data_IF_281476270319
#
_entry.id   IF_281476270319
#
_cell.length_a   1.000
_cell.length_b   1.000
_cell.length_c   1.000
_cell.angle_alpha   90.00
_cell.angle_beta   90.00
_cell.angle_gamma   90.00
#
_symmetry.space_group_name_H-M   'P 1'
#
loop_
_entity.id
_entity.type
_entity.pdbx_description
1 polymer ?
#
# COMPACT_ATOMS: atom_id res chain seq x y z
N UNK A 1 8.77 4.22 1.12
CA UNK A 1 7.12 4.85 1.36
C UNK A 1 6.36 3.55 0.62
N UNK A 2 5.79 2.98 1.52
CA UNK A 2 4.77 1.61 1.21
C UNK A 2 3.85 2.68 0.19
N UNK A 3 3.75 2.10 -1.11
CA UNK A 3 2.58 3.26 -1.93
C UNK A 3 1.58 2.36 -1.98
N UNK A 4 0.42 3.16 -1.48
CA UNK A 4 -1.66 2.92 -0.78
C UNK A 4 -1.77 2.71 -2.07
N UNK A 5 -2.82 1.82 -1.67
CA UNK A 5 -3.57 1.26 -3.51
C UNK A 5 -4.38 2.18 -3.98
N UNK A 6 -4.55 3.53 -2.97
CA UNK A 6 -5.48 4.81 -2.98
C UNK A 6 -4.83 5.96 -3.27
N UNK A 7 -3.35 6.03 -3.33
CA UNK A 7 -2.57 7.31 -3.81
C UNK A 7 -2.72 8.20 -4.37
N UNK A 8 -2.73 7.55 -5.97
CA UNK A 8 -2.99 8.20 -6.82
C UNK A 8 -4.07 8.65 -6.89
N UNK A 9 -5.13 8.55 -6.01
CA UNK A 9 -6.66 9.03 -6.08
C UNK A 9 -6.86 9.97 -5.49
N UNK A 10 -5.84 9.88 -4.42
CA UNK A 10 -5.81 11.14 -3.31
C UNK A 10 -5.09 12.24 -3.94
N UNK A 11 -4.59 11.78 -4.63
CA UNK A 11 -3.34 13.06 -5.28
C UNK A 11 -4.07 13.37 -6.49
N UNK A 12 -5.19 13.03 -7.31
CA UNK A 12 -6.07 13.68 -8.15
C UNK A 12 -6.82 15.11 -7.46
N UNK A 13 -7.03 14.95 -6.26
CA UNK A 13 -8.08 15.74 -4.84
C UNK A 13 -6.58 17.23 -4.48
N UNK A 14 -5.61 16.95 -4.50
CA UNK A 14 -4.37 17.99 -4.74
C UNK A 14 -4.32 18.34 -5.85
N UNK A 15 -4.41 17.98 -7.29
CA UNK A 15 -4.21 18.55 -8.33
C UNK A 15 -5.65 19.37 -8.92
N UNK A 16 -6.53 18.78 -8.11
CA UNK A 16 -7.45 19.50 -8.40
C UNK A 16 -8.12 20.52 -7.43
N UNK A 17 -7.40 20.99 -6.20
CA UNK A 17 -7.31 21.95 -5.68
C UNK A 17 -6.41 23.37 -6.74
N UNK A 18 -5.03 22.75 -7.12
CA UNK A 18 -4.18 23.91 -7.43
C UNK A 18 -5.03 24.16 -9.37
N UNK A 19 -5.89 23.40 -9.82
CA UNK A 19 -6.17 23.63 -10.93
C UNK A 19 -8.03 24.54 -10.45
N UNK A 20 -8.26 24.22 -9.68
CA UNK A 20 -9.72 25.18 -8.83
C UNK A 20 -8.81 27.02 -8.72
N UNK A 21 -8.15 27.26 -8.01
CA UNK A 21 -7.23 28.03 -7.53
C UNK A 21 -6.54 28.92 -9.08
N UNK A 22 -5.99 28.15 -9.74
CA UNK A 22 -5.11 29.12 -11.03
C UNK A 22 -6.20 29.40 -11.87
N UNK A 23 -7.67 28.81 -11.82
CA UNK A 23 -8.77 28.96 -12.54
C UNK A 23 -9.23 30.65 -12.20
N UNK A 24 -9.35 30.13 -10.41
CA UNK A 24 -10.17 31.60 -10.08
C UNK A 24 -8.89 32.92 -10.01
N UNK A 25 -7.90 32.60 -9.60
CA UNK A 25 -6.76 33.69 -10.11
C UNK A 25 -6.76 34.60 -11.21
N UNK A 26 -7.56 34.19 -12.38
CA UNK A 26 -7.61 34.48 -13.82
C UNK A 26 -8.87 35.69 -13.77
N UNK A 27 -9.59 35.64 -13.10
CA UNK A 27 -10.96 36.20 -12.95
C UNK A 27 -11.09 37.26 -12.81
N UNK A 28 -12.29 38.46 -12.74
CA UNK A 28 -12.29 39.94 -12.84
C UNK A 28 -13.15 39.79 -10.92
N UNK A 29 -12.18 40.97 -9.96
CA UNK A 29 -12.72 41.33 -8.70
C UNK A 29 -14.42 40.83 -8.45
N UNK A 30 -15.54 41.16 -9.19
CA UNK A 30 -16.99 41.04 -8.89
C UNK A 30 -17.75 39.43 -9.19
N UNK A 31 -16.89 39.28 -10.17
CA UNK A 31 -17.81 37.35 -10.16
C UNK A 31 -16.66 36.52 -9.35
N UNK A 32 -16.23 36.90 -8.61
CA UNK A 32 -14.89 36.38 -8.10
C UNK A 32 -15.64 35.16 -6.89
N UNK A 33 -16.65 35.81 -6.21
CA UNK A 33 -16.79 35.68 -4.69
C UNK A 33 -17.99 34.61 -5.11
N UNK A 34 -19.11 34.55 -5.69
CA UNK A 34 -19.91 33.46 -6.53
C UNK A 34 -19.45 32.23 -6.27
N UNK A 35 -18.31 32.58 -7.71
CA UNK A 35 -17.16 31.79 -8.49
C UNK A 35 -16.74 30.12 -6.99
N UNK A 36 -16.36 31.37 -6.31
CA UNK A 36 -15.56 30.44 -4.93
C UNK A 36 -16.64 29.70 -4.75
N UNK A 37 -17.20 30.16 -4.39
CA UNK A 37 -18.22 29.92 -3.33
C UNK A 37 -19.43 28.41 -4.39
N UNK A 38 -19.61 28.34 -5.16
CA UNK A 38 -19.87 27.06 -6.03
C UNK A 38 -18.93 26.41 -6.34
N UNK A 39 -17.57 26.94 -6.45
CA UNK A 39 -16.24 25.86 -6.42
C UNK A 39 -15.85 24.90 -5.22
N UNK A 40 -16.39 25.54 -4.59
CA UNK A 40 -15.66 25.13 -2.78
C UNK A 40 -16.86 23.99 -2.88
N UNK A 41 -18.78 23.85 -2.87
CA UNK A 41 -19.39 23.33 -3.09
C UNK A 41 -19.09 22.15 -3.91
N UNK A 42 -19.07 22.25 -5.18
CA UNK A 42 -18.33 21.39 -6.22
C UNK A 42 -17.35 20.32 -5.78
N UNK A 43 -16.12 21.37 -5.37
CA UNK A 43 -15.63 20.28 -4.84
C UNK A 43 -15.48 19.46 -3.40
N UNK A 44 -16.44 19.86 -2.84
CA UNK A 44 -16.52 19.19 -1.54
C UNK A 44 -17.87 17.77 -1.93
N UNK A 45 -18.60 17.78 -3.02
CA UNK A 45 -19.06 16.81 -3.63
C UNK A 45 -17.96 15.96 -4.58
N UNK A 46 -16.91 16.19 -4.95
CA UNK A 46 -16.08 15.74 -5.85
C UNK A 46 -15.06 14.76 -4.95
N UNK A 47 -14.70 15.08 -3.75
CA UNK A 47 -13.84 14.93 -3.04
C UNK A 47 -14.52 13.48 -2.02
N UNK A 48 -15.51 13.79 -1.71
CA UNK A 48 -16.42 12.82 -1.08
C UNK A 48 -16.70 11.70 -2.24
N UNK A 49 -16.62 11.88 -3.54
CA UNK A 49 -16.99 10.83 -4.50
C UNK A 49 -15.97 9.96 -4.87
N UNK A 50 -14.91 10.40 -4.53
CA UNK A 50 -12.94 10.06 -4.62
C UNK A 50 -12.87 9.27 -3.45
N UNK A 51 -13.58 9.95 -1.91
CA UNK A 51 -13.63 8.63 -0.89
C UNK A 51 -14.64 7.78 -1.01
N UNK A 52 -15.36 7.51 -1.45
CA UNK A 52 -16.44 6.98 -2.03
C UNK A 52 -15.77 5.94 -2.85
N UNK A 53 -14.80 5.82 -3.79
CA UNK A 53 -14.05 5.46 -4.61
C UNK A 53 -12.90 4.47 -4.04
N UNK A 54 -12.35 5.29 -3.30
CA UNK A 54 -11.12 4.78 -2.45
C UNK A 54 -11.54 3.57 -1.34
N UNK A 55 -12.84 3.70 -0.63
CA UNK A 55 -13.37 2.71 -0.09
C UNK A 55 -13.59 1.94 -0.49
N UNK A 56 -14.63 1.64 -1.86
CA UNK A 56 -14.69 0.86 -2.69
C UNK A 56 -13.33 0.02 -3.37
N UNK A 57 -12.17 0.72 -3.84
CA UNK A 57 -11.10 -0.26 -4.05
C UNK A 57 -10.21 -0.94 -3.07
N UNK A 58 -10.66 -0.34 -2.28
CA UNK A 58 -9.69 -0.83 -0.94
C UNK A 58 -10.49 -2.47 -1.20
N UNK A 59 -11.98 -2.02 -0.44
CA UNK A 59 -12.48 -3.67 -0.69
C UNK A 59 -12.45 -4.33 -1.46
N UNK A 60 -12.57 -4.20 -2.72
CA UNK A 60 -12.26 -5.07 -3.95
C UNK A 60 -10.91 -5.36 -3.70
N UNK A 61 -9.88 -4.46 -3.49
CA UNK A 61 -8.47 -5.20 -3.59
C UNK A 61 -8.17 -6.36 -1.93
N UNK A 62 -9.05 -5.96 -1.00
CA UNK A 62 -8.90 -7.40 0.18
C UNK A 62 -9.76 -8.01 -0.48
N UNK A 63 -11.14 -7.88 -1.24
CA UNK A 63 -11.61 -9.73 -1.54
C UNK A 63 -10.91 -10.18 -2.57
N UNK A 64 -10.03 -9.61 -3.27
CA UNK A 64 -9.53 -10.55 -4.44
C UNK A 64 -8.22 -11.37 -4.01
N UNK A 65 -7.88 -10.52 -2.75
CA UNK A 65 -6.49 -11.59 -2.49
C UNK A 65 -7.03 -12.85 -2.06
N UNK A 66 -8.40 -13.01 -1.34
CA UNK A 66 -8.86 -13.82 -0.92
C UNK A 66 -9.12 -15.34 -2.28
N UNK A 67 -10.20 -14.55 -3.05
CA UNK A 67 -11.09 -15.33 -4.24
C UNK A 67 -11.70 -14.44 -4.97
N UNK A 68 -11.35 -14.69 -6.33
CA UNK A 68 -12.47 -13.83 -7.39
C UNK A 68 -13.61 -14.29 -6.89
N UNK A 69 -14.95 -15.13 -6.69
CA UNK A 69 -15.79 -15.13 -6.09
C UNK A 69 -16.34 -13.82 -5.03
N UNK A 70 -15.29 -14.06 -4.51
CA UNK A 70 -15.72 -13.03 -2.87
C UNK A 70 -15.33 -11.97 -3.39
N UNK A 71 -14.43 -11.28 -4.32
CA UNK A 71 -14.28 -10.11 -5.21
C UNK A 71 -15.91 -9.46 -6.09
N UNK A 72 -16.11 -10.34 -6.57
CA UNK A 72 -17.90 -10.26 -7.22
C UNK A 72 -18.81 -9.80 -6.43
N UNK A 73 -18.69 -11.02 -5.12
CA UNK A 73 -19.82 -11.01 -4.16
C UNK A 73 -19.84 -9.68 -3.80
N UNK A 74 -18.51 -8.52 -3.38
CA UNK A 74 -18.05 -7.55 -2.29
C UNK A 74 -18.54 -6.39 -3.67
N UNK A 75 -18.22 -6.29 -5.10
CA UNK A 75 -18.12 -5.77 -5.84
C UNK A 75 -20.03 -5.17 -6.15
N UNK A 76 -21.15 -6.47 -5.88
CA UNK A 76 -21.96 -6.47 -5.89
C UNK A 76 -22.82 -5.77 -5.17
N UNK A 77 -22.24 -6.33 -3.58
CA UNK A 77 -22.47 -5.87 -2.45
C UNK A 77 -22.49 -4.02 -2.24
N UNK A 78 -21.63 -3.68 -2.56
CA UNK A 78 -21.23 -2.33 -2.55
C UNK A 78 -21.31 -1.38 -3.50
N UNK A 79 -21.77 -1.89 -4.71
CA UNK A 79 -21.54 -0.94 -5.71
C UNK A 79 -22.56 0.31 -5.40
N UNK A 80 -23.72 0.03 -4.95
CA UNK A 80 -24.75 1.09 -4.46
C UNK A 80 -24.11 1.98 -3.30
N UNK A 81 -23.11 1.99 -2.77
CA UNK A 81 -22.01 2.74 -2.07
C UNK A 81 -22.81 4.00 -2.27
N UNK A 82 -23.28 5.03 -1.01
CA UNK A 82 -23.60 6.76 -1.67
C UNK A 82 -22.20 7.45 -0.84
N UNK A 83 -21.60 8.14 -1.27
CA UNK A 83 -20.95 9.19 -0.94
C UNK A 83 -20.74 10.09 0.26
N UNK A 84 -22.03 9.41 1.55
CA UNK A 84 -21.79 9.64 2.94
C UNK A 84 -21.45 8.62 3.75
N UNK A 85 -20.17 8.35 3.37
CA UNK A 85 -19.83 6.88 4.05
C UNK A 85 -19.11 7.65 5.07
N UNK A 86 -19.81 7.31 6.22
CA UNK A 86 -19.75 7.61 8.04
C UNK A 86 -18.29 6.53 7.97
N UNK A 87 -17.85 7.39 9.69
CA UNK A 87 -16.96 6.32 10.53
C UNK A 87 -17.65 4.99 10.40
N UNK A 88 -18.57 5.16 11.34
CA UNK A 88 -19.34 4.18 11.86
C UNK A 88 -19.73 2.94 10.36
N UNK A 89 -20.08 3.52 9.16
CA UNK A 89 -20.51 2.63 7.85
C UNK A 89 -19.05 2.11 7.94
N UNK A 90 -17.64 2.53 7.89
CA UNK A 90 -16.15 2.28 7.69
C UNK A 90 -15.84 1.14 8.56
N UNK A 91 -16.20 1.17 9.66
CA UNK A 91 -16.08 0.10 11.20
C UNK A 91 -17.04 -1.02 10.98
N UNK A 92 -18.29 -0.70 10.14
CA UNK A 92 -18.86 -1.86 9.93
C UNK A 92 -18.65 -2.45 8.92
N UNK A 93 -17.74 -2.34 7.79
CA UNK A 93 -17.40 -2.71 6.47
C UNK A 93 -16.35 -3.12 6.96
N UNK A 94 -15.32 -3.14 7.82
CA UNK A 94 -14.15 -3.79 8.51
C UNK A 94 -14.22 -4.71 9.31
N UNK A 95 -15.87 -4.84 10.04
CA UNK A 95 -16.40 -6.42 10.97
C UNK A 95 -16.76 -7.07 9.65
N UNK A 96 -17.96 -6.23 8.71
CA UNK A 96 -18.13 -7.71 7.71
C UNK A 96 -17.17 -8.46 6.72
N UNK A 97 -16.29 -7.61 6.02
CA UNK A 97 -15.25 -8.14 5.97
C UNK A 97 -13.78 -9.05 6.91
N UNK A 98 -14.29 -8.89 7.92
CA UNK A 98 -13.31 -9.97 9.02
C UNK A 98 -11.70 -8.86 8.95
N UNK A 99 -11.87 -7.42 9.01
CA UNK A 99 -10.60 -6.60 9.00
C UNK A 99 -10.19 -6.34 10.60
N UNK A 100 -8.81 -5.65 10.85
CA UNK A 100 -8.77 -5.36 11.71
C UNK A 100 -9.48 -4.12 12.68
N UNK A 101 -10.68 -3.86 13.19
CA UNK A 101 -10.89 -3.02 13.87
C UNK A 101 -9.45 -1.60 14.75
N UNK A 102 -9.42 -2.71 15.44
CA UNK A 102 -8.15 -2.24 16.52
C UNK A 102 -7.03 -1.37 15.46
N UNK A 103 -6.87 -1.86 14.38
CA UNK A 103 -6.10 -1.38 13.72
C UNK A 103 -6.08 0.17 12.97
N UNK A 104 -7.65 -0.19 12.88
CA UNK A 104 -7.95 1.51 12.21
C UNK A 104 -8.00 2.84 13.11
N UNK A 105 -8.77 1.87 14.69
CA UNK A 105 -8.92 2.84 15.80
C UNK A 105 -7.68 3.67 16.09
N UNK A 106 -6.11 2.58 16.45
CA UNK A 106 -4.86 2.87 16.93
C UNK A 106 -4.67 3.83 15.61
N UNK A 107 -4.48 3.26 14.53
CA UNK A 107 -4.29 4.45 13.24
C UNK A 107 -4.75 5.78 14.04
N UNK A 108 -6.10 5.90 13.92
CA UNK A 108 -6.58 7.19 14.30
C UNK A 108 -6.03 7.47 15.38
N UNK A 109 -6.24 7.57 16.48
CA UNK A 109 -5.18 7.89 17.44
C UNK A 109 -3.96 8.12 17.52
N UNK A 110 -3.07 7.87 16.47
CA UNK A 110 -1.83 7.60 16.52
C UNK A 110 -1.74 9.48 15.77
N UNK A 111 -2.50 9.07 14.67
CA UNK A 111 -2.69 10.79 13.51
C UNK A 111 -3.03 11.49 14.37
N UNK A 112 -4.53 11.71 14.70
CA UNK A 112 -4.86 12.62 15.77
C UNK A 112 -3.90 13.53 16.72
N UNK A 113 -2.89 12.42 17.57
CA UNK A 113 -2.27 12.13 18.69
C UNK A 113 -0.97 13.66 18.39
N UNK A 114 -0.42 13.28 16.75
CA UNK A 114 0.39 13.52 16.11
C UNK A 114 0.24 15.08 15.66
N UNK A 115 -1.04 15.28 14.92
CA UNK A 115 -1.06 16.87 14.62
C UNK A 115 -2.33 17.57 15.59
N UNK A 116 -2.53 17.28 16.63
CA UNK A 116 -3.56 17.49 17.98
C UNK A 116 -4.76 17.77 17.27
N UNK A 117 -5.36 17.27 16.47
CA UNK A 117 -6.52 17.69 15.40
C UNK A 117 -7.26 16.58 15.57
N UNK A 118 -8.51 16.41 15.65
CA UNK A 118 -9.68 15.38 15.38
C UNK A 118 -9.72 15.05 13.58
N UNK A 119 -9.15 14.51 13.15
CA UNK A 119 -9.51 13.89 11.69
C UNK A 119 -10.64 13.27 11.43
N UNK A 120 -11.16 12.88 12.64
CA UNK A 120 -12.86 12.04 12.06
C UNK A 120 -13.92 13.28 12.17
N UNK A 121 -13.75 13.87 12.85
CA UNK A 121 -14.52 15.30 12.68
C UNK A 121 -14.18 16.19 11.38
N UNK A 122 -13.15 16.03 10.84
CA UNK A 122 -12.82 16.94 9.79
C UNK A 122 -13.25 16.13 8.26
N UNK A 123 -12.82 14.64 8.40
CA UNK A 123 -13.95 13.91 7.49
C UNK A 123 -15.19 13.81 7.64
N UNK A 124 -16.02 14.22 8.45
CA UNK A 124 -17.55 13.97 8.76
C UNK A 124 -18.03 15.30 8.33
N UNK A 125 -16.85 16.36 8.04
CA UNK A 125 -17.41 17.98 7.82
C UNK A 125 -17.53 17.90 6.44
N UNK A 126 -16.45 17.47 5.53
CA UNK A 126 -16.37 17.08 4.17
C UNK A 126 -17.91 16.56 3.77
N UNK A 127 -18.05 15.74 4.42
CA UNK A 127 -19.41 14.90 3.75
C UNK A 127 -20.59 15.65 4.30
N UNK A 128 -20.75 16.38 5.53
CA UNK A 128 -21.58 17.45 5.25
C UNK A 128 -21.60 18.85 4.56
N UNK A 129 -20.48 19.31 4.52
CA UNK A 129 -20.63 19.92 3.39
C UNK A 129 -20.83 19.31 1.79
N UNK A 130 -20.88 18.23 1.34
CA UNK A 130 -21.28 17.64 0.19
C UNK A 130 -22.74 17.87 0.60
N UNK A 131 -23.49 17.44 1.63
CA UNK A 131 -24.88 17.10 1.96
C UNK A 131 -25.55 18.13 1.36
N UNK A 132 -24.77 19.19 2.49
CA UNK A 132 -25.85 20.76 2.51
C UNK A 132 -25.67 21.43 0.92
N UNK A 133 -25.01 20.89 0.07
CA UNK A 133 -24.66 21.90 -1.03
C UNK A 133 -25.27 21.25 -2.05
N UNK A 134 -25.20 19.53 -2.26
CA UNK A 134 -26.13 18.55 -3.26
C UNK A 134 -27.67 18.86 -2.75
N UNK A 135 -28.32 18.96 -1.70
CA UNK A 135 -29.60 19.07 -1.28
C UNK A 135 -30.41 20.35 -1.05
N UNK A 136 -29.38 21.64 -0.64
CA UNK A 136 -29.67 22.71 0.33
C UNK A 136 -29.46 23.83 -0.76
N UNK A 137 -28.62 23.75 -1.72
CA UNK A 137 -28.13 24.64 -2.62
C UNK A 137 -26.94 25.50 -1.38
N UNK A 138 -26.47 24.86 -0.42
CA UNK A 138 -25.87 25.82 0.94
C UNK A 138 -24.14 25.40 0.55
N UNK A 139 -23.86 26.73 0.29
CA UNK A 139 -22.78 26.80 0.60
C UNK A 139 -21.69 27.20 1.72
N UNK A 140 -21.23 26.45 2.98
CA UNK A 140 -20.89 26.65 4.42
C UNK A 140 -19.18 26.72 4.84
N UNK A 141 -18.35 26.66 3.12
CA UNK A 141 -17.19 26.25 3.38
C UNK A 141 -16.58 26.98 2.31
N UNK A 142 -14.85 27.43 2.40
CA UNK A 142 -14.32 28.23 2.15
C UNK A 142 -13.22 26.53 1.05
N UNK A 143 -12.25 27.11 -0.13
CA UNK A 143 -11.50 26.08 -0.78
C UNK A 143 -10.51 25.78 0.32
N UNK A 144 -10.05 27.12 0.98
CA UNK A 144 -9.05 26.75 1.94
C UNK A 144 -9.38 26.08 2.79
N UNK A 145 -10.12 25.88 3.86
CA UNK A 145 -10.80 25.14 4.73
C UNK A 145 -11.18 23.54 4.26
N UNK A 146 -11.56 23.31 3.06
CA UNK A 146 -11.66 22.07 2.65
C UNK A 146 -10.41 21.67 1.97
N UNK A 147 -9.35 22.64 1.64
CA UNK A 147 -7.46 21.95 1.32
C UNK A 147 -7.42 21.34 2.98
N UNK A 148 -7.55 22.07 3.98
CA UNK A 148 -7.19 21.88 5.54
C UNK A 148 -8.20 20.43 5.88
N UNK A 149 -9.39 20.41 5.50
CA UNK A 149 -10.41 19.22 6.37
C UNK A 149 -9.72 18.24 5.09
N UNK A 150 -9.39 18.18 3.95
CA UNK A 150 -8.61 17.10 2.79
C UNK A 150 -7.22 16.68 3.70
N UNK A 151 -6.29 17.39 3.74
CA UNK A 151 -4.88 17.06 4.19
C UNK A 151 -5.02 16.40 5.27
N UNK A 152 -6.32 16.22 6.50
CA UNK A 152 -6.77 15.46 7.93
C UNK A 152 -7.49 14.14 7.33
N UNK A 153 -8.59 14.40 6.63
CA UNK A 153 -9.47 13.75 6.75
C UNK A 153 -8.95 12.38 5.53
N UNK A 154 -8.10 12.45 4.46
CA UNK A 154 -7.65 11.40 4.30
C UNK A 154 -6.95 10.33 4.90
N UNK A 155 -6.47 10.88 5.83
CA UNK A 155 -5.95 9.78 7.03
C UNK A 155 -7.19 8.54 7.38
N UNK A 156 -8.28 9.27 7.46
CA UNK A 156 -9.33 8.24 8.00
C UNK A 156 -9.38 7.29 6.74
N UNK A 157 -9.33 7.49 5.46
CA UNK A 157 -8.91 6.44 4.02
C UNK A 157 -7.65 5.60 4.39
N UNK A 158 -7.05 5.81 4.68
CA UNK A 158 -5.67 5.80 4.85
C UNK A 158 -5.52 4.42 6.21
N UNK A 159 -6.61 4.69 7.41
CA UNK A 159 -6.22 3.82 8.33
C UNK A 159 -7.80 2.88 7.89
N UNK A 160 -8.51 2.98 7.02
CA UNK A 160 -9.37 2.13 6.67
C UNK A 160 -8.52 0.99 5.69
N UNK A 161 -7.69 1.50 4.99
CA UNK A 161 -6.57 0.42 4.21
C UNK A 161 -5.72 -0.29 5.00
N UNK A 162 -5.05 0.41 6.05
CA UNK A 162 -4.90 -0.80 6.76
C UNK A 162 -5.48 -1.70 7.53
N UNK A 163 -6.35 -1.13 8.20
CA UNK A 163 -7.77 -2.10 8.62
C UNK A 163 -8.00 -3.03 8.02
N UNK A 164 -8.31 -3.27 6.82
CA UNK A 164 -8.16 -4.44 5.64
C UNK A 164 -7.36 -4.45 5.40
N UNK A 165 -6.23 -4.01 4.76
CA UNK A 165 -5.08 -4.86 3.88
C UNK A 165 -3.74 -4.79 4.31
N UNK A 166 -3.49 -4.27 5.78
CA UNK A 166 -2.13 -4.05 6.78
C UNK A 166 -2.04 -5.45 6.95
N UNK A 167 -2.75 -5.93 7.41
CA UNK A 167 -2.66 -7.60 7.88
C UNK A 167 -2.36 -8.50 7.15
N UNK A 168 -2.84 -8.61 5.46
CA UNK A 168 -2.56 -9.10 4.71
C UNK A 168 -0.81 -9.25 4.42
N UNK A 169 -0.44 -7.43 4.34
CA UNK A 169 0.98 -7.29 4.15
C UNK A 169 1.81 -7.80 4.75
N UNK A 170 1.78 -8.22 6.37
CA UNK A 170 2.29 -8.15 7.31
C UNK A 170 2.39 -9.74 7.36
N UNK A 171 1.24 -10.64 6.98
CA UNK A 171 1.22 -12.11 6.86
C UNK A 171 2.04 -12.98 5.58
N UNK A 172 1.75 -11.54 4.43
CA UNK A 172 3.24 -12.42 3.16
C UNK A 172 4.07 -11.77 3.42
N UNK A 173 4.73 -10.68 4.23
CA UNK A 173 6.11 -10.08 4.71
C UNK A 173 6.39 -11.94 5.75
N UNK A 174 5.82 -12.13 6.37
CA UNK A 174 6.32 -13.11 7.33
C UNK A 174 6.12 -14.50 6.66
N UNK A 175 5.16 -14.94 5.73
CA UNK A 175 5.65 -15.78 4.68
C UNK A 175 6.84 -15.62 4.06
N UNK A 176 6.92 -14.59 3.62
CA UNK A 176 8.60 -14.81 2.55
C UNK A 176 9.61 -14.63 3.43
N UNK A 177 9.63 -14.06 4.61
CA UNK A 177 10.85 -14.10 5.76
C UNK A 177 10.82 -15.64 6.54
N UNK A 178 9.53 -16.47 6.57
CA UNK A 178 10.11 -17.80 6.58
C UNK A 178 10.27 -18.74 5.45
N UNK A 179 9.93 -17.94 4.21
CA UNK A 179 10.40 -18.74 2.89
C UNK A 179 11.82 -18.84 2.91
N UNK A 180 12.77 -17.53 3.32
CA UNK A 180 13.56 -16.95 3.22
C UNK A 180 14.71 -17.74 4.29
N UNK A 181 13.83 -17.74 5.59
CA UNK A 181 14.53 -18.68 6.44
C UNK A 181 14.74 -20.06 6.49
N UNK A 182 13.53 -21.16 5.34
CA UNK A 182 14.25 -22.21 5.12
C UNK A 182 15.28 -22.59 4.33
N UNK A 183 14.71 -21.49 3.56
CA UNK A 183 16.50 -21.83 2.49
C UNK A 183 17.51 -21.59 2.68
N UNK A 184 17.59 -21.00 4.05
CA UNK A 184 19.13 -20.24 4.13
C UNK A 184 19.58 -21.40 5.21
N UNK A 185 19.01 -22.60 5.42
CA UNK A 185 19.79 -23.76 6.01
C UNK A 185 19.71 -25.24 5.08
N UNK A 186 18.77 -25.15 3.82
CA UNK A 186 18.98 -25.76 2.87
C UNK A 186 20.26 -25.62 2.03
N UNK A 187 20.74 -24.57 2.09
CA UNK A 187 22.33 -24.28 1.48
C UNK A 187 23.32 -25.56 2.42
N UNK A 188 23.32 -25.75 3.60
CA UNK A 188 24.27 -26.18 4.51
C UNK A 188 23.71 -28.00 3.91
N UNK A 189 23.08 -28.43 3.74
CA UNK A 189 22.56 -29.53 4.04
C UNK A 189 21.88 -30.44 2.69
N UNK A 190 22.50 -31.07 1.88
CA UNK A 190 22.62 -31.64 0.95
C UNK A 190 21.99 -31.48 -0.25
N UNK A 191 22.57 -31.80 -1.89
CA UNK A 191 22.12 -31.95 -3.07
C UNK A 191 20.67 -32.66 -3.14
N UNK A 192 20.11 -32.87 -3.91
CA UNK A 192 19.11 -33.82 -4.22
C UNK A 192 17.95 -32.99 -3.98
N UNK A 193 17.16 -32.08 -4.15
CA UNK A 193 15.63 -31.90 -5.03
C UNK A 193 15.23 -30.74 -5.01
N UNK A 194 15.50 -30.39 -6.41
CA UNK A 194 14.90 -29.16 -6.40
C UNK A 194 14.52 -29.05 -7.98
N UNK A 195 13.00 -29.30 -8.00
CA UNK A 195 12.14 -29.87 -9.13
C UNK A 195 10.81 -28.81 -8.59
N UNK A 196 10.55 -27.94 -9.81
CA UNK A 196 9.27 -27.55 -9.69
C UNK A 196 9.22 -26.14 -8.69
N UNK A 197 10.23 -24.85 -9.20
CA UNK A 197 9.39 -23.58 -9.01
C UNK A 197 7.93 -23.25 -9.34
N UNK A 198 7.26 -23.95 -8.77
CA UNK A 198 5.58 -23.67 -9.35
C UNK A 198 5.18 -22.23 -8.18
N UNK A 199 5.19 -20.78 -9.41
CA UNK A 199 4.64 -19.80 -9.11
C UNK A 199 3.40 -20.27 -9.24
N UNK A 200 2.60 -20.74 -8.22
CA UNK A 200 1.06 -20.60 -8.61
C UNK A 200 0.66 -18.72 -8.89
N UNK A 201 -0.56 -18.99 -9.60
CA UNK A 201 -0.70 -17.33 -10.52
C UNK A 201 -0.95 -16.40 -8.90
N UNK A 202 0.33 -15.87 -8.66
CA UNK A 202 0.26 -14.58 -7.72
C UNK A 202 -0.75 -13.31 -8.73
N UNK A 203 -1.49 -13.28 -7.02
CA UNK A 203 -2.29 -12.09 -7.32
C UNK A 203 -2.20 -10.68 -7.92
N UNK A 204 -2.86 -9.70 -8.50
CA UNK A 204 -2.38 -8.61 -9.53
C UNK A 204 -1.46 -8.29 -8.35
N UNK A 205 -1.56 -7.86 -7.23
CA UNK A 205 -1.14 -7.42 -6.09
C UNK A 205 0.12 -7.74 -5.58
N UNK A 206 -0.01 -9.26 -5.28
CA UNK A 206 1.54 -9.47 -5.53
C UNK A 206 2.23 -9.69 -7.01
N UNK A 207 1.74 -9.72 -7.99
CA UNK A 207 2.36 -9.34 -9.27
C UNK A 207 3.28 -7.77 -8.93
N UNK A 208 2.77 -6.76 -8.76
CA UNK A 208 2.86 -5.24 -7.92
C UNK A 208 4.16 -5.14 -7.39
N UNK A 209 4.22 -5.93 -5.76
CA UNK A 209 5.29 -5.95 -5.05
C UNK A 209 6.43 -6.75 -5.21
N UNK A 210 6.13 -7.98 -6.07
CA UNK A 210 7.22 -8.49 -6.41
C UNK A 210 7.66 -7.80 -7.63
N UNK A 211 7.23 -7.01 -8.69
CA UNK A 211 7.28 -5.75 -9.50
C UNK A 211 8.83 -5.31 -9.13
N UNK A 212 8.27 -4.26 -7.60
CA UNK A 212 8.99 -3.57 -7.13
C UNK A 212 10.27 -3.88 -6.32
N UNK A 213 10.10 -5.01 -6.16
CA UNK A 213 11.15 -6.48 -5.34
C UNK A 213 12.31 -7.11 -6.70
N UNK A 214 11.53 -6.79 -8.10
CA UNK A 214 11.55 -8.08 -9.10
C UNK A 214 13.21 -8.08 -9.28
N UNK A 215 13.60 -6.77 -9.27
CA UNK A 215 15.31 -6.73 -9.47
C UNK A 215 16.15 -7.77 -8.32
N UNK A 216 15.43 -6.87 -6.79
CA UNK A 216 15.50 -7.50 -5.87
C UNK A 216 15.88 -9.22 -5.58
N UNK A 217 15.01 -9.59 -5.99
CA UNK A 217 14.22 -10.96 -6.06
C UNK A 217 15.48 -11.77 -7.13
N UNK A 218 15.47 -11.52 -8.31
CA UNK A 218 16.55 -11.84 -9.29
C UNK A 218 17.64 -11.75 -8.96
N UNK A 219 18.14 -10.42 -8.31
CA UNK A 219 19.69 -10.78 -7.55
C UNK A 219 20.02 -11.22 -6.99
N UNK A 220 18.94 -11.52 -5.79
CA UNK A 220 19.01 -12.24 -4.94
C UNK A 220 19.41 -14.00 -5.14
N UNK A 221 18.22 -14.76 -5.82
CA UNK A 221 18.56 -15.44 -6.90
C UNK A 221 19.52 -15.96 -7.51
N UNK A 222 20.02 -15.07 -8.23
CA UNK A 222 21.10 -15.61 -9.06
C UNK A 222 22.41 -15.62 -8.23
N UNK A 223 22.32 -14.84 -7.07
CA UNK A 223 23.50 -14.67 -6.10
C UNK A 223 23.39 -16.00 -5.22
N UNK A 224 22.20 -16.76 -4.97
CA UNK A 224 21.89 -18.02 -4.61
C UNK A 224 22.24 -19.02 -5.80
N UNK A 225 22.37 -19.35 -6.79
CA UNK A 225 22.55 -20.11 -7.50
C UNK A 225 23.95 -19.98 -7.82
N UNK A 226 24.55 -18.59 -7.90
CA UNK A 226 26.11 -18.80 -8.28
C UNK A 226 27.04 -19.33 -7.04
N UNK A 227 26.22 -19.22 -5.94
CA UNK A 227 26.91 -19.37 -4.42
C UNK A 227 26.59 -20.68 -4.47
N UNK A 228 25.52 -21.61 -4.43
CA UNK A 228 25.20 -22.66 -4.90
C UNK A 228 26.51 -23.68 -5.92
N UNK A 229 26.46 -23.30 -7.02
CA UNK A 229 27.96 -23.39 -7.93
C UNK A 229 29.27 -23.49 -7.38
N UNK A 230 29.68 -22.00 -6.80
CA UNK A 230 30.67 -22.42 -6.30
C UNK A 230 31.27 -23.33 -4.63
N UNK A 231 30.14 -23.77 -4.10
CA UNK A 231 30.26 -24.46 -2.80
C UNK A 231 29.99 -25.81 -3.84
N UNK A 232 29.57 -26.11 -4.39
CA UNK A 232 29.49 -27.72 -5.49
C UNK A 232 30.98 -27.87 -6.15
N UNK A 233 31.64 -26.60 -6.54
CA UNK A 233 33.09 -26.70 -7.16
C UNK A 233 34.33 -26.72 -5.87
N UNK A 234 33.95 -25.68 -4.75
CA UNK A 234 35.00 -25.82 -3.13
C UNK A 234 35.26 -27.24 -3.00
N UNK A 235 33.87 -27.72 -2.89
CA UNK A 235 33.62 -29.59 -2.12
C UNK A 235 34.52 -29.92 -3.20
N UNK A 236 34.31 -29.52 -4.51
CA UNK A 236 35.42 -30.99 -5.31
C UNK A 236 36.77 -30.43 -5.30
N UNK A 237 37.27 -29.47 -5.10
CA UNK A 237 38.83 -28.75 -5.09
C UNK A 237 39.28 -28.88 -3.81
N UNK A 238 38.52 -29.01 -2.57
CA UNK A 238 39.03 -29.36 -1.34
C UNK A 238 39.51 -31.02 -1.33
N UNK A 239 39.34 -31.86 -2.53
CA UNK A 239 39.82 -33.59 -2.39
C UNK A 239 40.89 -33.69 -2.85
N UNK A 240 41.35 -32.33 -3.46
CA UNK A 240 42.80 -32.54 -4.82
C UNK A 240 43.89 -31.08 -3.71
N UNK A 241 44.88 -31.55 -3.45
CA UNK A 241 45.92 -30.97 -3.11
C UNK A 241 46.55 -29.92 -4.04
N UNK A 242 46.46 -29.92 -5.23
CA UNK A 242 47.13 -29.34 -6.04
C UNK A 242 46.22 -27.79 -6.37
N UNK A 243 45.14 -27.65 -6.04
CA UNK A 243 43.96 -26.95 -5.80
C UNK A 243 43.49 -26.11 -4.43
N UNK A 244 44.82 -26.12 -3.56
CA UNK A 244 44.21 -25.32 -2.53
C UNK A 244 44.60 -23.71 -2.69
N UNK A 245 45.77 -23.17 -3.37
CA UNK A 245 45.66 -21.91 -3.76
C UNK A 245 44.38 -21.56 -4.12
N UNK A 246 43.38 -21.80 -4.76
CA UNK A 246 42.33 -21.23 -5.53
C UNK A 246 41.14 -21.14 -4.14
N UNK A 247 41.12 -21.83 -2.94
CA UNK A 247 40.15 -21.49 -1.88
C UNK A 247 39.93 -20.00 -1.44
N UNK A 248 41.05 -19.06 -0.99
CA UNK A 248 40.83 -18.15 -1.18
C UNK A 248 39.70 -17.17 -2.24
N UNK A 249 39.95 -17.43 -3.11
CA UNK A 249 38.96 -16.60 -3.99
C UNK A 249 37.78 -17.05 -3.98
N UNK A 250 37.54 -18.00 -3.63
CA UNK A 250 36.39 -18.76 -3.69
C UNK A 250 35.45 -18.25 -1.97
N UNK A 251 36.45 -18.10 -1.47
CA UNK A 251 35.76 -17.65 0.33
C UNK A 251 35.21 -16.14 0.24
N UNK A 252 36.57 -15.39 -0.60
CA UNK A 252 36.19 -13.92 -0.78
C UNK A 252 34.75 -13.75 -1.79
N UNK A 253 34.30 -14.65 -2.51
CA UNK A 253 33.40 -14.56 -3.46
C UNK A 253 31.90 -15.22 -2.68
N UNK A 254 31.84 -16.08 -2.05
CA UNK A 254 31.12 -16.48 -1.38
C UNK A 254 30.73 -15.62 -0.27
N UNK A 255 31.57 -14.63 0.72
CA UNK A 255 31.59 -13.21 1.09
C UNK A 255 30.93 -12.28 0.82
N UNK A 256 31.14 -12.19 -0.61
CA UNK A 256 30.27 -11.40 -1.26
C UNK A 256 29.42 -11.24 -1.71
N UNK A 257 28.56 -12.55 -2.22
CA UNK A 257 27.26 -13.02 -2.39
C UNK A 257 26.91 -13.01 -1.17
N UNK A 258 26.98 -13.45 0.17
CA UNK A 258 26.53 -13.24 1.48
C UNK A 258 25.75 -12.15 1.53
N UNK A 259 26.83 -11.06 1.60
CA UNK A 259 26.25 -9.64 1.18
C UNK A 259 25.50 -9.21 0.28
N UNK A 260 25.36 -9.75 -0.69
CA UNK A 260 24.24 -9.35 -1.90
C UNK A 260 22.75 -9.63 -1.40
N UNK A 261 22.78 -10.83 -0.85
CA UNK A 261 21.75 -11.64 -0.08
C UNK A 261 20.85 -11.16 1.13
N UNK A 262 21.88 -10.46 1.92
CA UNK A 262 22.18 -9.52 3.47
C UNK A 262 21.21 -8.62 2.91
N UNK A 263 21.96 -7.75 2.22
CA UNK A 263 21.53 -6.35 1.61
C UNK A 263 20.41 -6.39 1.29
N UNK A 264 19.76 -7.22 -0.06
CA UNK A 264 18.38 -7.32 -0.65
C UNK A 264 17.57 -7.87 0.30
N UNK A 265 17.77 -8.57 0.93
CA UNK A 265 16.61 -9.33 2.54
C UNK A 265 16.34 -8.10 3.02
N UNK A 266 17.67 -7.04 3.72
CA UNK A 266 17.29 -4.97 4.18
C UNK A 266 16.48 -4.62 3.11
N UNK A 267 16.93 -4.86 2.20
CA UNK A 267 15.78 -3.67 1.02
C UNK A 267 14.91 -4.32 1.26
N UNK A 268 13.86 -6.04 0.77
CA UNK A 268 12.93 -6.22 0.80
C UNK A 268 12.52 -5.84 1.91
N UNK A 269 13.03 -5.89 3.81
CA UNK A 269 12.22 -5.66 4.80
C UNK A 269 11.88 -4.46 4.87
N UNK A 270 12.80 -3.23 4.52
CA UNK A 270 12.61 -1.48 4.46
C UNK A 270 11.82 -1.83 3.88
N UNK A 271 11.55 -2.03 2.54
CA UNK A 271 10.32 -1.72 1.14
C UNK A 271 8.77 -1.88 1.71
N UNK A 272 8.90 -2.83 2.76
CA UNK A 272 7.67 -3.87 2.99
C UNK A 272 7.10 -3.27 4.02
N UNK A 273 7.69 -2.88 5.44
CA UNK A 273 7.52 -2.66 6.82
C UNK A 273 7.16 -1.43 6.50
N UNK A 274 7.15 -0.13 6.20
CA UNK A 274 7.09 1.46 5.80
C UNK A 274 5.90 1.26 5.42
#
# INVERSE_FOLDING_TARGET
MNISCIDVQLEKIAIMFDSVEIMLSNEQENSTISMHNEMSGLLSITISAIYENCIKFIMEQYSLHYHEKFNSHVKESYDRLNSRIRIENLKSYISALSGNKDNFERYISVINRRYVENIEVKYEQILNYRHKFAHANINDTTIDELKVFFKFSKHVIYAFESALIGNIKSEFVKGLEQKIRYLSPMHTASGHMMSSFGLRVASLREQYLLLECEDILLSIEKSLYKLAELHKSAKSLSLSPENLGKLPVYEKEIKELNEIISNGKKEIINRVRV
#
